data_IF_341369633017
#
_entry.id   IF_341369633017
#
_cell.length_a   1.000
_cell.length_b   1.000
_cell.length_c   1.000
_cell.angle_alpha   90.00
_cell.angle_beta   90.00
_cell.angle_gamma   90.00
#
_symmetry.space_group_name_H-M   'P 1'
#
loop_
_entity.id
_entity.type
_entity.pdbx_description
1 polymer ?
#
# COMPACT_ATOMS: atom_id res chain seq x y z
N UNK A 1 -1.02 -5.64 -30.88
CA UNK A 1 -1.88 -5.24 -30.32
C UNK A 1 -1.25 -5.61 -28.61
N UNK A 2 -1.71 -4.43 -28.34
CA UNK A 2 -0.87 -3.98 -26.90
C UNK A 2 -1.50 -4.24 -26.03
N UNK A 3 -1.17 -4.80 -25.23
CA UNK A 3 -2.40 -5.36 -24.12
C UNK A 3 -1.30 -4.94 -22.74
N UNK A 4 -1.07 -3.76 -22.28
CA UNK A 4 -0.89 -3.02 -20.64
C UNK A 4 -1.42 -3.27 -19.76
N UNK A 5 -0.83 -4.59 -19.11
CA UNK A 5 -1.33 -4.87 -18.04
C UNK A 5 -1.51 -3.82 -16.52
N UNK A 6 -2.47 -3.27 -16.06
CA UNK A 6 -2.02 -2.42 -14.94
C UNK A 6 -1.72 -3.41 -14.24
N UNK A 7 -0.76 -3.44 -13.70
CA UNK A 7 -0.86 -4.00 -12.23
C UNK A 7 -0.94 -2.86 -11.23
N UNK A 8 -2.33 -2.71 -10.61
CA UNK A 8 -2.31 -1.75 -9.40
C UNK A 8 -1.53 -2.34 -8.09
N UNK A 9 -1.03 -1.42 -7.36
CA UNK A 9 -0.49 -2.09 -5.85
C UNK A 9 -1.59 -2.13 -5.20
N UNK A 10 -1.72 -3.92 -4.18
CA UNK A 10 -2.99 -3.97 -3.06
C UNK A 10 -2.32 -3.45 -2.09
N UNK A 11 -3.45 -3.01 -1.21
CA UNK A 11 -3.04 -2.66 0.34
C UNK A 11 -3.35 -3.27 1.55
N UNK A 12 -2.99 -4.64 1.15
CA UNK A 12 -3.70 -5.92 2.11
C UNK A 12 -3.30 -5.90 3.76
N UNK A 13 -1.78 -5.73 4.03
CA UNK A 13 -1.45 -5.80 4.97
C UNK A 13 -1.57 -4.51 6.26
N UNK A 14 -2.74 -4.27 7.30
CA UNK A 14 -2.62 -3.35 8.19
C UNK A 14 -1.69 -2.59 8.89
N UNK A 15 -0.47 -3.51 9.15
CA UNK A 15 0.27 -3.06 9.85
C UNK A 15 1.81 -2.38 9.26
N UNK A 16 1.62 -2.90 7.99
CA UNK A 16 2.55 -1.81 7.06
C UNK A 16 1.61 -0.92 6.57
N UNK A 17 0.19 -0.60 6.54
CA UNK A 17 -0.55 0.73 6.09
C UNK A 17 -0.44 1.90 7.30
N UNK A 18 -0.34 1.11 8.84
CA UNK A 18 -0.25 2.14 9.83
C UNK A 18 1.57 2.74 9.86
N UNK A 19 2.28 1.63 9.40
CA UNK A 19 4.01 2.20 9.45
C UNK A 19 3.93 3.46 8.85
N UNK A 20 3.40 2.84 7.22
CA UNK A 20 3.06 4.57 6.50
C UNK A 20 2.97 5.33 6.51
N UNK A 21 1.38 5.45 7.30
CA UNK A 21 1.02 6.80 8.11
C UNK A 21 1.56 7.04 8.86
N UNK A 22 2.43 6.53 10.28
CA UNK A 22 3.49 6.90 10.92
C UNK A 22 4.39 7.91 10.03
N UNK A 23 5.37 6.96 9.09
CA UNK A 23 6.15 7.68 8.17
C UNK A 23 5.78 8.86 7.52
N UNK A 24 4.46 8.94 6.87
CA UNK A 24 3.93 10.54 6.40
C UNK A 24 3.32 11.18 7.63
N UNK A 25 3.60 11.23 8.60
CA UNK A 25 3.15 11.95 9.74
C UNK A 25 2.02 11.87 9.83
N UNK A 26 0.95 10.84 9.59
CA UNK A 26 -0.58 11.43 9.64
C UNK A 26 -1.00 10.42 11.02
N UNK A 27 -2.24 10.37 11.81
CA UNK A 27 -2.82 9.78 12.59
C UNK A 27 -3.13 8.04 11.73
N UNK A 28 -3.20 7.71 12.89
CA UNK A 28 -3.12 5.86 12.95
C UNK A 28 -4.21 5.71 12.35
N UNK A 29 -4.18 4.52 11.20
CA UNK A 29 -5.63 4.15 10.09
C UNK A 29 -6.86 3.69 11.17
N UNK A 30 -7.91 4.01 11.04
CA UNK A 30 -9.32 3.36 11.87
C UNK A 30 -10.20 3.07 10.79
N UNK A 31 -10.75 2.06 11.80
CA UNK A 31 -11.75 1.05 11.15
C UNK A 31 -13.03 1.86 10.75
N UNK A 32 -13.20 2.32 9.46
CA UNK A 32 -14.63 3.34 9.47
C UNK A 32 -15.37 3.03 8.38
N UNK A 33 -16.33 3.36 8.28
CA UNK A 33 -17.30 3.25 7.09
C UNK A 33 -17.70 4.75 6.62
N UNK A 34 -17.41 5.21 5.21
CA UNK A 34 -17.29 6.17 4.51
C UNK A 34 -18.31 6.36 3.63
N UNK A 35 -19.10 7.40 3.67
CA UNK A 35 -20.20 7.46 2.46
C UNK A 35 -19.53 8.85 1.14
N UNK A 36 -18.62 8.17 0.20
CA UNK A 36 -18.64 9.36 -0.62
C UNK A 36 -19.62 10.21 -1.36
N UNK A 37 -19.16 11.20 -2.19
CA UNK A 37 -20.10 12.29 -2.80
C UNK A 37 -21.05 11.57 -3.63
N UNK A 38 -20.63 10.32 -4.63
CA UNK A 38 -21.53 9.33 -5.49
C UNK A 38 -22.71 8.60 -4.98
N UNK A 39 -22.65 8.82 -3.69
CA UNK A 39 -23.38 8.26 -1.99
C UNK A 39 -22.95 6.50 -2.46
N UNK A 40 -21.75 6.29 -3.04
CA UNK A 40 -20.87 4.88 -2.79
C UNK A 40 -20.31 5.09 -1.07
N UNK A 41 -20.94 3.86 -0.61
CA UNK A 41 -20.33 3.44 1.06
C UNK A 41 -19.26 2.25 0.82
N UNK A 42 -17.96 2.70 1.39
CA UNK A 42 -16.55 2.02 1.90
C UNK A 42 -16.09 1.89 3.39
N UNK A 43 -16.17 0.25 3.29
CA UNK A 43 -15.93 -0.10 4.73
C UNK A 43 -14.42 -0.57 4.61
N UNK A 44 -13.45 -0.07 5.32
CA UNK A 44 -12.37 -0.40 5.64
C UNK A 44 -11.23 0.37 6.65
N UNK A 45 -9.89 0.43 6.83
CA UNK A 45 -8.69 1.40 6.83
C UNK A 45 -8.94 2.45 6.56
N UNK A 46 -9.33 3.57 7.51
CA UNK A 46 -9.80 4.73 6.80
C UNK A 46 -8.43 5.84 7.11
N UNK A 47 -7.88 6.95 6.50
CA UNK A 47 -6.91 7.19 6.34
C UNK A 47 -7.43 8.94 6.02
N UNK A 48 -7.05 9.86 7.07
CA UNK A 48 -7.63 11.40 6.83
C UNK A 48 -6.32 11.94 6.82
N UNK A 49 -5.81 12.55 5.38
CA UNK A 49 -4.65 13.07 4.98
C UNK A 49 -4.97 14.67 5.42
N UNK A 50 -4.36 15.69 5.61
CA UNK A 50 -4.61 17.01 5.44
C UNK A 50 -4.71 17.40 4.03
N UNK A 51 -5.91 18.68 4.07
CA UNK A 51 -6.29 18.90 2.60
C UNK A 51 -7.35 18.06 2.19
N UNK A 52 -7.43 16.65 2.67
CA UNK A 52 -8.93 15.87 1.98
C UNK A 52 -10.14 16.17 2.66
N UNK A 53 -10.82 16.35 1.40
CA UNK A 53 -12.47 16.24 1.57
C UNK A 53 -12.95 14.90 2.60
N UNK A 54 -13.27 14.31 1.95
CA UNK A 54 -13.50 12.36 2.07
C UNK A 54 -11.94 11.69 2.34
N UNK A 55 -12.11 10.79 3.44
CA UNK A 55 -10.41 9.98 4.03
C UNK A 55 -10.40 9.12 2.51
N UNK A 56 -9.09 8.33 2.14
CA UNK A 56 -9.03 7.18 1.94
C UNK A 56 -9.50 6.00 2.66
N UNK A 57 -10.03 5.39 2.00
CA UNK A 57 -10.23 3.67 2.67
C UNK A 57 -9.70 2.78 1.95
N UNK A 58 -9.01 2.23 2.69
CA UNK A 58 -8.24 1.13 2.17
C UNK A 58 -8.87 -0.02 2.66
N UNK A 59 -9.28 -1.20 1.58
CA UNK A 59 -10.09 -2.49 1.79
C UNK A 59 -9.29 -3.56 2.49
N UNK A 60 -8.68 -3.83 3.45
CA UNK A 60 -7.79 -5.22 3.82
C UNK A 60 -7.75 -6.30 2.96
N UNK A 61 -9.00 -6.61 2.90
CA UNK A 61 -9.79 -7.72 1.71
C UNK A 61 -9.45 -8.03 1.05
N UNK A 62 -9.93 -6.97 -0.05
CA UNK A 62 -9.66 -6.70 -1.50
C UNK A 62 -7.97 -6.20 -1.86
N UNK A 63 -7.44 -5.09 -1.15
CA UNK A 63 -6.69 -4.45 -1.05
C UNK A 63 -6.71 -3.33 -2.02
N UNK A 64 -7.99 -3.20 -2.32
CA UNK A 64 -8.05 -1.49 -3.30
C UNK A 64 -8.20 -0.32 -2.16
N UNK A 65 -7.87 0.65 -2.50
CA UNK A 65 -7.57 1.96 -2.27
C UNK A 65 -8.55 2.56 -2.96
N UNK A 66 -9.96 3.28 -2.03
CA UNK A 66 -10.73 3.91 -2.53
C UNK A 66 -10.54 5.20 -1.83
N UNK A 67 -10.74 6.50 -2.66
CA UNK A 67 -10.33 7.76 -2.39
C UNK A 67 -11.06 8.62 -3.64
N UNK A 68 -11.96 9.75 -3.34
CA UNK A 68 -11.92 10.84 -4.12
C UNK A 68 -11.51 12.03 -4.08
N UNK A 69 -11.29 12.26 -5.21
CA UNK A 69 -10.11 13.69 -5.36
C UNK A 69 -10.45 14.69 -6.19
N UNK A 70 -11.33 14.26 -7.03
CA UNK A 70 -12.04 15.06 -8.15
C UNK A 70 -11.45 15.99 -8.71
N UNK A 71 -10.25 15.71 -9.65
CA UNK A 71 -9.90 16.71 -10.10
C UNK A 71 -8.37 17.50 -9.63
N UNK A 72 -8.38 16.87 -8.37
CA UNK A 72 -7.74 17.70 -7.05
C UNK A 72 -8.53 18.64 -6.38
N UNK A 73 -9.68 18.82 -6.60
CA UNK A 73 -10.74 19.83 -5.51
C UNK A 73 -10.92 18.71 -4.05
N UNK A 74 -10.86 17.89 -4.15
CA UNK A 74 -10.84 16.99 -2.65
C UNK A 74 -9.82 16.32 -2.12
N UNK A 75 -8.88 16.38 -2.53
CA UNK A 75 -7.70 15.43 -2.09
C UNK A 75 -6.16 15.94 -3.43
N UNK A 76 -5.03 15.68 -2.60
CA UNK A 76 -3.95 15.71 -3.63
C UNK A 76 -3.99 14.21 -4.27
N UNK A 77 -4.17 14.05 -5.48
CA UNK A 77 -3.50 12.66 -6.23
C UNK A 77 -2.04 11.93 -5.99
N UNK A 78 -1.24 13.02 -5.84
CA UNK A 78 -0.05 12.55 -5.21
C UNK A 78 0.03 12.28 -4.37
N UNK A 79 -0.49 12.68 -3.34
CA UNK A 79 -0.65 11.87 -2.02
C UNK A 79 -0.84 11.03 -2.23
N UNK A 80 -1.96 10.18 -2.58
CA UNK A 80 -2.09 8.60 -2.84
C UNK A 80 -1.27 7.72 -3.36
N UNK A 81 -0.81 8.37 -4.55
CA UNK A 81 0.73 7.65 -4.76
C UNK A 81 2.13 7.22 -3.68
N UNK A 82 2.40 8.73 -2.91
CA UNK A 82 3.28 8.45 -1.98
C UNK A 82 2.65 7.88 -0.61
N UNK A 83 1.35 7.71 -0.75
CA UNK A 83 0.81 6.52 0.69
C UNK A 83 0.95 5.17 0.23
N UNK A 84 0.92 5.22 -1.37
CA UNK A 84 0.80 3.69 -1.44
C UNK A 84 2.80 3.04 -2.09
N UNK A 85 3.38 4.53 -2.20
CA UNK A 85 4.67 4.15 -1.76
C UNK A 85 5.36 3.90 -0.88
N UNK A 86 5.18 4.27 0.48
CA UNK A 86 5.17 4.11 1.86
C UNK A 86 4.90 3.10 2.49
N UNK A 87 3.61 2.38 2.02
CA UNK A 87 2.82 1.11 2.33
C UNK A 87 3.76 0.13 1.34
N UNK A 88 4.41 0.18 0.41
CA UNK A 88 4.94 -0.99 -0.12
C UNK A 88 6.63 -1.24 0.01
N UNK A 89 7.24 0.32 0.86
CA UNK A 89 8.34 0.53 1.43
C UNK A 89 8.18 -0.07 2.88
N UNK A 90 7.45 -0.47 3.76
CA UNK A 90 7.19 -0.47 5.24
C UNK A 90 6.73 -1.97 4.83
N UNK A 91 5.68 -2.58 4.21
CA UNK A 91 5.69 -3.66 3.74
C UNK A 91 6.94 -4.65 3.59
N UNK A 92 7.77 -4.27 2.53
CA UNK A 92 8.75 -5.00 2.31
C UNK A 92 9.53 -4.97 3.32
N UNK A 93 9.98 -4.43 4.17
CA UNK A 93 10.70 -3.95 5.64
C UNK A 93 9.85 -5.13 6.26
N UNK A 94 8.76 -5.08 6.79
CA UNK A 94 8.71 -5.88 7.84
C UNK A 94 8.61 -7.45 6.82
N UNK A 95 8.30 -7.55 6.07
CA UNK A 95 8.55 -8.75 5.25
C UNK A 95 10.06 -9.22 5.54
N UNK A 96 11.08 -8.76 4.83
CA UNK A 96 12.48 -9.08 4.77
C UNK A 96 12.19 -9.35 6.14
N UNK A 97 12.64 -8.00 7.32
CA UNK A 97 12.70 -8.56 8.62
C UNK A 97 12.02 -10.15 9.37
N UNK A 98 10.89 -10.24 8.72
CA UNK A 98 10.46 -11.28 9.31
C UNK A 98 10.98 -13.25 8.84
N UNK A 99 11.70 -12.96 7.59
CA UNK A 99 12.74 -13.68 7.03
C UNK A 99 14.02 -13.52 7.52
N UNK A 100 14.37 -12.63 8.44
CA UNK A 100 15.92 -12.74 8.67
C UNK A 100 17.03 -11.91 7.66
N UNK A 101 16.07 -11.50 6.36
CA UNK A 101 16.69 -10.18 5.39
C UNK A 101 17.05 -9.08 6.33
N UNK A 102 17.98 -8.22 5.57
CA UNK A 102 18.25 -6.95 5.70
C UNK A 102 18.09 -6.00 4.69
N UNK A 103 17.02 -5.28 4.76
CA UNK A 103 17.00 -4.36 3.93
C UNK A 103 17.28 -2.93 4.20
N UNK A 104 18.09 -2.35 3.37
CA UNK A 104 18.43 -1.12 3.27
C UNK A 104 17.62 -0.40 1.69
N UNK A 105 17.16 1.31 2.70
CA UNK A 105 16.93 2.11 1.85
C UNK A 105 17.37 3.38 1.17
N UNK A 106 17.26 3.45 0.17
CA UNK A 106 17.91 4.52 -0.25
C UNK A 106 16.76 5.72 -1.03
N UNK A 107 16.63 6.77 -0.78
CA UNK A 107 15.99 8.06 -1.54
C UNK A 107 16.85 8.30 -3.09
N UNK A 108 16.05 8.46 -3.99
CA UNK A 108 16.48 8.57 -4.81
C UNK A 108 15.67 10.34 -5.05
N UNK A 109 16.70 11.02 -6.15
CA UNK A 109 16.76 12.38 -6.34
C UNK A 109 15.34 12.62 -7.33
N UNK A 110 14.69 12.03 -7.85
CA UNK A 110 13.37 12.03 -8.76
C UNK A 110 12.37 11.63 -7.85
N UNK A 111 12.44 11.63 -5.75
CA UNK A 111 11.45 10.79 -5.29
C UNK A 111 10.61 9.75 -4.92
N UNK A 112 11.43 8.76 -6.23
CA UNK A 112 11.24 7.33 -6.01
C UNK A 112 12.26 6.82 -4.95
N UNK A 113 11.82 5.17 -4.35
CA UNK A 113 12.77 4.70 -3.20
C UNK A 113 12.99 3.46 -3.89
N UNK A 114 14.58 3.00 -3.86
CA UNK A 114 15.17 2.34 -3.78
C UNK A 114 15.21 1.46 -2.61
N UNK A 115 14.99 -0.10 -2.73
CA UNK A 115 14.81 -1.25 -1.58
C UNK A 115 16.10 -2.22 -2.01
N UNK A 116 17.13 -2.46 -0.88
CA UNK A 116 17.71 -3.30 -1.72
C UNK A 116 17.35 -4.24 -0.15
N UNK A 117 16.69 -5.42 -0.88
CA UNK A 117 17.49 -6.66 0.16
C UNK A 117 18.27 -7.26 -0.19
N UNK A 118 19.34 -7.45 0.78
CA UNK A 118 19.72 -8.75 1.25
C UNK A 118 19.59 -10.04 2.02
N UNK A 119 19.50 -10.99 1.48
CA UNK A 119 19.38 -12.12 2.07
C UNK A 119 20.43 -12.39 3.47
N UNK A 120 19.71 -12.98 4.13
CA UNK A 120 20.60 -13.73 5.19
C UNK A 120 21.07 -14.95 5.07
N UNK A 121 21.54 -15.45 6.51
CA UNK A 121 21.94 -16.85 5.86
C UNK A 121 20.58 -17.89 5.63
N UNK A 122 19.69 -17.63 5.62
CA UNK A 122 18.51 -18.84 4.76
C UNK A 122 18.57 -18.14 3.25
N UNK A 123 19.06 -17.94 2.69
CA UNK A 123 18.76 -17.32 1.18
C UNK A 123 17.91 -16.31 1.26
N UNK A 124 17.33 -16.20 -0.45
CA UNK A 124 16.18 -15.72 -0.60
C UNK A 124 14.88 -16.60 -0.52
N UNK A 125 15.56 -18.05 -0.78
CA UNK A 125 14.44 -19.47 -0.79
C UNK A 125 14.48 -19.65 -2.12
N UNK A 126 15.03 -20.84 -2.57
CA UNK A 126 14.57 -21.66 -3.80
C UNK A 126 13.24 -22.33 -3.41
N UNK A 127 12.38 -21.36 -3.64
CA UNK A 127 10.93 -22.35 -3.73
C UNK A 127 10.21 -21.16 -4.72
N UNK A 128 10.25 -21.73 -5.68
CA UNK A 128 8.39 -20.33 -6.06
C UNK A 128 7.36 -20.92 -5.82
N UNK A 129 7.14 -19.59 -4.95
CA UNK A 129 5.41 -19.32 -4.51
C UNK A 129 4.63 -19.07 -6.15
N UNK A 130 4.76 -20.11 -6.81
CA UNK A 130 3.80 -20.19 -7.55
C UNK A 130 2.32 -20.48 -6.91
N UNK A 131 1.28 -19.41 -6.97
CA UNK A 131 0.01 -19.52 -6.78
C UNK A 131 -0.29 -21.14 -7.05
N UNK A 132 -0.43 -21.86 -6.33
CA UNK A 132 -1.18 -23.25 -7.05
C UNK A 132 -2.65 -22.66 -6.61
N UNK A 133 -3.42 -22.79 -8.09
CA UNK A 133 -4.64 -22.44 -8.33
C UNK A 133 -5.19 -23.60 -8.50
N UNK A 134 -5.94 -23.94 -7.02
CA UNK A 134 -6.52 -25.02 -6.76
C UNK A 134 -7.30 -25.61 -8.19
N UNK A 135 -7.25 -26.66 -8.62
CA UNK A 135 -7.72 -27.80 -9.55
C UNK A 135 -8.27 -28.60 -8.80
N UNK A 136 -9.46 -28.77 -9.11
CA UNK A 136 -10.38 -30.24 -8.37
C UNK A 136 -11.53 -29.79 -7.20
N UNK A 137 -12.74 -29.91 -8.24
CA UNK A 137 -13.68 -30.71 -8.10
C UNK A 137 -14.83 -30.61 -8.98
#
# INVERSE_FOLDING_TARGET
MSHIVTVAAKATDPAALAAACDRLKLPPPQTDTVTYFDRSVQTGLTIRPPGFVYPIVCDVETGDLYHDTYEGRWGDECFVGRLLQAYAVEKTKLQARARGHRCMETALADGSVRLTVTAGAAGFGDAPQYLTTGEAA
#
